data_IF_515801359763
#
_entry.id   IF_515801359763
#
_cell.length_a   1.000
_cell.length_b   1.000
_cell.length_c   1.000
_cell.angle_alpha   90.00
_cell.angle_beta   90.00
_cell.angle_gamma   90.00
#
_symmetry.space_group_name_H-M   'P 1'
#
loop_
_entity.id
_entity.type
_entity.pdbx_description
1 polymer ?
#
# COMPACT_ATOMS: atom_id res chain seq x y z
N UNK A 1 9.17 9.27 3.12
CA UNK A 1 9.64 9.28 2.01
C UNK A 1 8.73 8.17 1.98
N UNK A 2 7.31 8.21 0.73
CA UNK A 2 6.80 7.13 0.25
C UNK A 2 7.34 6.26 -0.85
N UNK A 3 7.26 5.03 -0.64
CA UNK A 3 7.90 4.68 -1.83
C UNK A 3 6.39 4.73 -3.09
N UNK A 4 7.46 5.12 -3.97
CA UNK A 4 6.73 5.45 -5.73
C UNK A 4 5.68 4.36 -5.85
N UNK A 5 4.64 4.48 -5.95
CA UNK A 5 3.69 3.12 -6.50
C UNK A 5 4.12 3.05 -8.51
N UNK A 6 4.98 2.19 -7.97
CA UNK A 6 5.69 0.96 -8.88
C UNK A 6 5.45 0.50 -10.25
N UNK A 7 6.13 -0.07 -11.06
CA UNK A 7 5.52 -0.95 -11.81
C UNK A 7 4.64 -2.13 -11.44
N UNK A 8 4.80 -2.37 -9.99
CA UNK A 8 4.32 -3.38 -9.63
C UNK A 8 2.63 -3.58 -9.42
N UNK A 9 2.21 -2.09 -9.18
CA UNK A 9 0.54 -1.79 -8.71
C UNK A 9 -0.16 -2.36 -10.03
N UNK A 10 0.45 -1.81 -10.69
CA UNK A 10 -0.83 -2.33 -11.72
C UNK A 10 -0.58 -3.93 -11.77
N UNK A 11 0.35 -4.75 -11.59
CA UNK A 11 0.06 -6.22 -11.85
C UNK A 11 -0.66 -6.67 -10.51
N UNK A 12 -0.38 -6.53 -9.11
CA UNK A 12 -0.91 -6.55 -8.29
C UNK A 12 -2.40 -6.43 -8.09
N UNK A 13 -3.37 -5.24 -8.58
CA UNK A 13 -4.22 -4.98 -8.68
C UNK A 13 -5.39 -5.86 -9.62
N UNK A 14 -4.52 -5.81 -11.06
CA UNK A 14 -5.37 -6.94 -11.91
C UNK A 14 -5.12 -8.42 -11.72
N UNK A 15 -4.09 -8.95 -10.97
CA UNK A 15 -3.99 -10.22 -9.72
C UNK A 15 -5.26 -10.46 -8.72
N UNK A 16 -5.38 -9.04 -7.97
CA UNK A 16 -6.45 -9.30 -6.83
C UNK A 16 -7.83 -9.33 -8.13
N UNK A 17 -8.20 -8.59 -9.20
CA UNK A 17 -9.16 -8.59 -9.98
C UNK A 17 -9.75 -9.93 -10.36
N UNK A 18 -8.38 -10.73 -10.64
CA UNK A 18 -8.65 -12.02 -11.41
C UNK A 18 -8.55 -13.22 -10.17
N UNK A 19 -8.25 -12.93 -8.84
CA UNK A 19 -8.61 -13.93 -7.64
C UNK A 19 -9.75 -13.89 -7.14
N UNK A 20 -10.70 -12.48 -7.77
CA UNK A 20 -11.90 -12.57 -6.79
C UNK A 20 -13.23 -12.70 -8.18
N UNK A 21 -12.54 -13.11 -9.45
CA UNK A 21 -13.39 -13.12 -10.42
C UNK A 21 -13.80 -11.93 -10.78
N UNK A 22 -13.22 -10.76 -10.71
CA UNK A 22 -13.88 -9.65 -10.79
C UNK A 22 -13.33 -8.69 -12.46
N UNK A 23 -12.13 -9.89 -12.81
CA UNK A 23 -11.91 -8.96 -14.37
C UNK A 23 -13.05 -8.91 -15.47
N UNK A 24 -13.67 -9.87 -15.45
CA UNK A 24 -15.06 -10.25 -16.52
C UNK A 24 -15.99 -8.76 -16.30
N UNK A 25 -16.55 -8.27 -15.27
CA UNK A 25 -17.26 -7.40 -14.78
C UNK A 25 -16.61 -6.10 -14.69
N UNK A 26 -15.49 -6.05 -14.58
CA UNK A 26 -14.89 -4.53 -15.22
C UNK A 26 -14.37 -4.21 -15.77
N UNK A 27 -13.95 -5.44 -16.80
CA UNK A 27 -13.79 -5.11 -18.18
C UNK A 27 -15.07 -4.82 -19.31
N UNK A 28 -16.07 -5.49 -18.99
CA UNK A 28 -17.23 -4.90 -19.62
C UNK A 28 -18.02 -3.70 -19.02
N UNK A 29 -17.33 -3.19 -17.62
CA UNK A 29 -18.09 -1.97 -16.89
C UNK A 29 -17.57 -0.88 -18.28
N UNK A 30 -16.11 -1.14 -18.29
CA UNK A 30 -15.33 -0.21 -19.23
C UNK A 30 -15.35 -0.25 -20.61
N UNK A 31 -15.55 -1.00 -20.81
CA UNK A 31 -16.21 -1.32 -22.54
C UNK A 31 -17.50 0.00 -22.51
N UNK A 32 -18.42 -0.74 -21.94
CA UNK A 32 -19.52 -0.15 -22.03
C UNK A 32 -19.94 1.05 -21.53
N UNK A 33 -19.33 1.70 -20.61
CA UNK A 33 -18.64 3.30 -20.10
C UNK A 33 -18.36 3.59 -21.74
N UNK A 34 -17.26 3.09 -22.70
CA UNK A 34 -16.20 3.41 -23.47
C UNK A 34 -17.29 3.99 -24.68
N UNK A 35 -18.44 2.70 -25.23
CA UNK A 35 -19.18 2.85 -25.98
C UNK A 35 -20.20 4.12 -25.60
N UNK A 36 -20.62 4.00 -24.50
CA UNK A 36 -21.77 5.14 -24.07
C UNK A 36 -21.49 6.72 -24.34
N UNK A 37 -20.35 6.72 -23.93
CA UNK A 37 -19.63 8.14 -24.05
C UNK A 37 -19.14 8.62 -25.69
N UNK A 38 -18.76 7.42 -26.10
CA UNK A 38 -18.20 7.17 -27.98
C UNK A 38 -19.24 7.78 -29.14
N UNK A 39 -20.45 7.74 -28.63
CA UNK A 39 -21.81 7.50 -29.07
C UNK A 39 -22.80 9.17 -28.58
N UNK A 40 -22.35 9.26 -27.90
CA UNK A 40 -22.83 10.56 -27.83
C UNK A 40 -23.01 11.66 -28.65
N UNK A 41 -21.51 12.17 -29.09
CA UNK A 41 -20.94 12.76 -30.07
C UNK A 41 -21.94 12.82 -31.45
N UNK A 42 -22.15 11.52 -32.12
CA UNK A 42 -23.18 11.20 -32.99
C UNK A 42 -24.37 11.42 -33.08
N UNK A 43 -25.14 11.18 -31.32
CA UNK A 43 -26.15 12.23 -31.16
C UNK A 43 -26.46 13.27 -31.48
N UNK A 44 -25.37 14.04 -30.99
CA UNK A 44 -25.03 15.47 -31.36
C UNK A 44 -25.36 15.83 -32.56
N UNK A 45 -24.72 14.76 -33.64
CA UNK A 45 -24.65 15.85 -34.87
C UNK A 45 -26.12 16.15 -35.02
N UNK A 46 -27.46 15.71 -34.76
CA UNK A 46 -28.33 16.33 -35.67
C UNK A 46 -29.33 17.38 -34.74
N UNK A 47 -28.61 17.68 -33.34
CA UNK A 47 -28.59 19.19 -33.07
C UNK A 47 -27.94 20.43 -33.72
N UNK A 48 -28.30 21.15 -33.41
CA UNK A 48 -27.79 22.41 -34.10
C UNK A 48 -26.68 22.99 -32.67
N UNK A 49 -26.72 22.13 -31.82
CA UNK A 49 -25.22 22.62 -30.46
C UNK A 49 -24.47 21.81 -30.65
N UNK A 50 -24.65 20.22 -31.49
CA UNK A 50 -23.41 19.32 -31.78
C UNK A 50 -22.62 19.48 -32.72
N UNK A 51 -21.57 19.25 -33.60
CA UNK A 51 -20.76 18.81 -34.35
C UNK A 51 -21.21 19.46 -35.85
N UNK A 52 -21.15 20.54 -36.14
CA UNK A 52 -21.22 21.18 -37.36
C UNK A 52 -20.28 21.20 -38.31
N UNK A 53 -20.64 21.33 -39.48
CA UNK A 53 -19.93 21.38 -40.86
C UNK A 53 -19.31 19.79 -41.88
N UNK A 54 -18.81 19.38 -42.51
CA UNK A 54 -18.07 18.19 -43.09
C UNK A 54 -17.32 18.06 -41.82
N UNK A 55 -15.98 18.57 -41.40
CA UNK A 55 -15.20 18.32 -40.92
C UNK A 55 -15.42 17.56 -39.45
N UNK A 56 -16.51 18.42 -38.81
CA UNK A 56 -16.63 18.36 -37.26
C UNK A 56 -17.61 16.59 -37.43
N UNK A 57 -18.90 16.55 -38.21
CA UNK A 57 -19.00 15.32 -38.46
C UNK A 57 -18.36 14.67 -38.69
N UNK A 58 -17.74 14.57 -39.87
CA UNK A 58 -16.28 13.25 -39.99
C UNK A 58 -15.62 13.10 -39.00
N UNK A 59 -14.81 13.73 -37.98
CA UNK A 59 -14.33 13.75 -36.62
C UNK A 59 -15.08 13.17 -35.84
N UNK A 60 -16.32 13.67 -35.46
CA UNK A 60 -17.53 12.86 -34.44
C UNK A 60 -17.78 11.23 -35.06
N UNK A 61 -17.40 10.75 -36.34
CA UNK A 61 -17.67 9.50 -36.75
C UNK A 61 -16.21 9.11 -36.28
N UNK A 62 -15.06 9.28 -36.72
CA UNK A 62 -13.78 8.58 -36.49
C UNK A 62 -14.30 8.85 -34.96
N UNK A 63 -14.06 9.51 -34.23
CA UNK A 63 -14.13 9.39 -32.45
C UNK A 63 -15.31 8.59 -31.81
N UNK A 64 -16.42 8.30 -32.15
CA UNK A 64 -17.02 7.01 -32.50
C UNK A 64 -16.41 5.50 -32.67
N UNK A 65 -16.04 5.28 -33.61
CA UNK A 65 -15.45 4.15 -34.07
C UNK A 65 -14.13 3.83 -33.64
N UNK A 66 -13.46 4.83 -33.04
CA UNK A 66 -12.55 4.80 -32.24
C UNK A 66 -12.73 4.34 -30.81
N UNK A 67 -13.82 4.65 -30.43
CA UNK A 67 -14.55 4.36 -28.83
C UNK A 67 -14.30 2.79 -29.33
N UNK A 68 -15.06 1.97 -30.42
CA UNK A 68 -15.55 1.01 -30.71
C UNK A 68 -14.19 0.24 -31.19
N UNK A 69 -13.17 0.89 -31.92
CA UNK A 69 -12.04 -0.01 -31.67
C UNK A 69 -11.41 -0.62 -30.42
N UNK A 70 -11.43 0.71 -29.72
CA UNK A 70 -11.01 0.63 -28.36
C UNK A 70 -11.46 -0.30 -27.29
N UNK A 71 -13.15 -0.79 -27.15
CA UNK A 71 -13.62 -1.33 -26.58
C UNK A 71 -12.95 -3.26 -26.35
N UNK A 72 -12.44 -3.62 -27.80
CA UNK A 72 -12.31 -4.97 -27.97
C UNK A 72 -11.27 -5.54 -27.62
N UNK A 73 -10.18 -4.98 -27.15
CA UNK A 73 -9.56 -5.77 -25.96
C UNK A 73 -10.34 -6.15 -24.26
N UNK A 74 -11.08 -5.26 -24.51
CA UNK A 74 -12.29 -5.66 -22.58
C UNK A 74 -12.72 -6.74 -23.16
N UNK A 75 -13.12 -6.91 -24.17
CA UNK A 75 -14.33 -8.17 -24.75
C UNK A 75 -13.78 -9.22 -24.35
N UNK A 76 -12.16 -9.75 -24.20
CA UNK A 76 -11.60 -11.21 -23.88
C UNK A 76 -11.99 -11.60 -22.35
N UNK A 77 -11.44 -12.39 -22.25
CA UNK A 77 -11.49 -13.33 -20.88
C UNK A 77 -10.19 -12.93 -20.11
N UNK A 78 -9.24 -12.21 -20.38
CA UNK A 78 -8.14 -11.55 -19.65
C UNK A 78 -8.32 -10.34 -19.56
N UNK A 79 -7.69 -9.79 -18.40
CA UNK A 79 -7.18 -8.10 -18.75
C UNK A 79 -6.43 -7.89 -19.64
N UNK A 80 -6.54 -6.68 -20.21
CA UNK A 80 -5.91 -6.35 -21.51
C UNK A 80 -4.00 -5.78 -20.27
N UNK A 81 -3.15 -5.92 -21.70
CA UNK A 81 -1.70 -5.74 -21.13
C UNK A 81 -1.23 -4.19 -20.88
N UNK A 82 -0.41 -3.60 -19.55
CA UNK A 82 0.02 -3.07 -19.20
C UNK A 82 -0.19 -1.66 -20.80
N UNK A 83 0.49 -1.97 -21.46
CA UNK A 83 1.00 -0.96 -22.88
C UNK A 83 -0.67 -1.00 -23.41
N UNK A 84 -1.51 -1.88 -23.54
CA UNK A 84 -2.59 -1.77 -24.01
C UNK A 84 -3.87 -1.12 -23.17
N UNK A 85 -3.65 -1.08 -21.96
CA UNK A 85 -4.12 0.22 -21.10
C UNK A 85 -3.61 1.23 -20.97
N UNK A 86 -2.53 1.54 -21.26
CA UNK A 86 -1.40 2.89 -21.51
C UNK A 86 -2.30 3.67 -22.69
N UNK A 87 -2.21 2.71 -24.15
CA UNK A 87 -2.14 3.10 -25.07
C UNK A 87 -3.98 3.73 -25.06
N UNK A 88 -4.70 3.37 -24.49
CA UNK A 88 -6.36 3.89 -24.46
C UNK A 88 -6.54 4.67 -23.46
N UNK A 89 -5.85 4.79 -22.40
CA UNK A 89 -5.46 6.38 -22.00
C UNK A 89 -5.11 7.37 -22.95
N UNK A 90 -3.85 7.13 -23.41
CA UNK A 90 -3.20 8.23 -24.23
C UNK A 90 -5.02 9.00 -25.69
N UNK A 91 -5.16 7.37 -26.33
CA UNK A 91 -5.97 7.88 -27.34
C UNK A 91 -7.42 8.48 -26.74
N UNK A 92 -7.97 7.60 -25.18
CA UNK A 92 -9.17 8.05 -25.22
C UNK A 92 -9.20 9.57 -24.43
N UNK A 93 -7.91 9.95 -24.32
CA UNK A 93 -7.86 11.16 -24.03
C UNK A 93 -8.06 12.34 -25.12
N UNK A 94 -7.22 11.84 -26.29
CA UNK A 94 -7.64 12.72 -27.44
C UNK A 94 -8.75 12.54 -28.36
N UNK A 95 -9.50 11.65 -28.03
CA UNK A 95 -10.78 11.27 -28.14
C UNK A 95 -11.75 12.61 -27.50
N UNK A 96 -11.64 12.47 -26.07
CA UNK A 96 -12.62 13.57 -25.23
C UNK A 96 -11.71 14.96 -25.49
N UNK A 97 -10.62 15.40 -26.12
CA UNK A 97 -10.65 16.49 -26.28
C UNK A 97 -11.09 16.84 -27.46
N UNK A 98 -10.95 16.09 -28.83
CA UNK A 98 -11.69 15.98 -29.77
C UNK A 98 -13.14 16.43 -29.86
N UNK A 99 -13.65 15.03 -29.33
CA UNK A 99 -14.85 15.60 -29.25
C UNK A 99 -15.50 16.87 -28.59
N UNK A 100 -14.80 17.40 -27.21
CA UNK A 100 -15.34 19.04 -26.84
C UNK A 100 -15.28 19.81 -27.83
N UNK A 101 -13.70 20.16 -28.57
CA UNK A 101 -13.85 21.02 -29.38
C UNK A 101 -14.37 21.22 -30.86
N UNK A 102 -14.98 19.94 -31.11
CA UNK A 102 -15.33 19.60 -32.06
C UNK A 102 -17.11 20.30 -31.98
N UNK A 103 -17.47 20.54 -30.87
CA UNK A 103 -19.05 20.47 -30.65
C UNK A 103 -19.31 22.09 -30.89
N UNK A 104 -19.78 22.77 -31.36
CA UNK A 104 -20.13 24.25 -31.65
C UNK A 104 -20.33 25.03 -30.87
N UNK A 105 -21.02 24.28 -29.76
CA UNK A 105 -21.65 25.53 -28.67
C UNK A 105 -20.30 24.78 -27.48
N UNK A 106 -19.79 25.79 -27.16
CA UNK A 106 -18.66 25.57 -25.85
C UNK A 106 -18.95 25.21 -24.70
N UNK A 107 -20.12 25.62 -24.28
CA UNK A 107 -20.60 25.22 -23.20
C UNK A 107 -21.19 23.58 -23.67
N UNK A 108 -21.70 23.14 -24.16
CA UNK A 108 -21.79 21.80 -24.35
C UNK A 108 -20.21 21.11 -24.12
N UNK A 109 -19.06 21.54 -25.10
CA UNK A 109 -17.34 20.79 -24.71
C UNK A 109 -17.63 21.10 -23.67
N UNK A 110 -17.30 22.18 -22.57
CA UNK A 110 -16.93 22.21 -21.26
C UNK A 110 -17.79 21.13 -20.81
N UNK A 111 -19.06 20.78 -20.82
CA UNK A 111 -19.59 19.68 -20.00
C UNK A 111 -19.44 18.52 -20.05
N UNK A 112 -18.65 17.98 -21.67
CA UNK A 112 -18.01 17.06 -22.07
C UNK A 112 -16.61 16.78 -21.46
N UNK A 113 -16.05 18.27 -21.00
CA UNK A 113 -14.56 17.73 -20.62
C UNK A 113 -14.98 17.28 -19.14
N UNK A 114 -16.05 16.92 -18.48
CA UNK A 114 -15.73 16.36 -17.40
C UNK A 114 -15.48 14.94 -17.41
N UNK A 115 -15.52 14.36 -18.51
CA UNK A 115 -14.83 12.96 -18.53
C UNK A 115 -13.54 12.61 -18.53
N UNK A 116 -12.76 14.05 -18.59
CA UNK A 116 -11.66 13.75 -18.12
C UNK A 116 -11.28 13.24 -16.59
N UNK A 117 -12.42 13.52 -15.38
CA UNK A 117 -12.20 12.45 -14.43
C UNK A 117 -12.61 11.55 -13.95
N UNK A 118 -13.10 11.26 -15.21
CA UNK A 118 -13.47 9.58 -15.34
C UNK A 118 -12.40 8.66 -15.57
N UNK A 119 -11.56 9.51 -16.86
CA UNK A 119 -10.18 8.82 -17.28
C UNK A 119 -9.39 9.14 -16.45
N UNK A 120 -9.23 9.89 -15.58
CA UNK A 120 -8.23 10.59 -14.63
C UNK A 120 -8.61 9.22 -13.08
N UNK A 121 -9.31 8.91 -12.75
CA UNK A 121 -9.55 7.51 -12.01
C UNK A 121 -9.24 6.52 -12.46
N UNK A 122 -9.63 6.00 -13.72
CA UNK A 122 -9.39 4.98 -14.11
C UNK A 122 -7.33 5.21 -14.25
N UNK A 123 -6.73 6.20 -14.33
CA UNK A 123 -5.64 6.26 -14.77
C UNK A 123 -4.53 6.45 -13.53
N UNK A 124 -5.19 6.89 -12.65
CA UNK A 124 -4.67 6.97 -11.18
C UNK A 124 -4.62 5.23 -10.77
N UNK A 125 -6.10 4.49 -10.94
CA UNK A 125 -6.59 3.53 -10.36
C UNK A 125 -5.44 2.19 -10.34
N UNK A 126 -5.39 2.09 -12.21
CA UNK A 126 -4.28 1.33 -12.67
C UNK A 126 -2.80 1.39 -12.72
N UNK A 127 -2.72 3.01 -12.70
CA UNK A 127 -0.80 3.68 -13.73
C UNK A 127 -0.74 4.30 -12.91
N UNK A 128 -1.38 4.84 -11.96
CA UNK A 128 -0.62 5.58 -10.80
C UNK A 128 -0.76 7.43 -10.50
N UNK A 129 -0.57 8.27 -10.15
CA UNK A 129 -0.81 9.30 -9.72
C UNK A 129 0.42 9.96 -11.04
N UNK A 130 1.49 9.27 -11.36
CA UNK A 130 2.65 10.20 -11.91
C UNK A 130 1.66 10.05 -13.67
N UNK A 131 1.57 8.69 -13.97
CA UNK A 131 0.50 8.89 -15.17
C UNK A 131 -0.51 10.00 -15.45
N UNK A 132 -0.65 11.03 -14.61
CA UNK A 132 -2.02 11.58 -14.85
C UNK A 132 -1.10 12.68 -15.74
N UNK A 133 -0.35 13.28 -16.22
CA UNK A 133 0.74 14.12 -16.73
C UNK A 133 -0.03 13.91 -18.30
N UNK A 134 -0.52 12.86 -18.48
CA UNK A 134 -0.64 12.61 -19.98
C UNK A 134 -2.32 13.33 -20.05
N UNK A 135 -3.43 12.47 -19.22
CA UNK A 135 -4.62 13.30 -19.98
C UNK A 135 -4.72 14.64 -19.49
N UNK A 136 -4.37 14.78 -18.41
CA UNK A 136 -4.39 16.22 -17.96
C UNK A 136 -3.40 17.48 -18.32
N UNK A 137 -1.91 17.01 -18.89
CA UNK A 137 -1.72 18.16 -20.27
C UNK A 137 -2.84 18.49 -21.56
N UNK A 138 -3.60 17.37 -21.75
CA UNK A 138 -4.82 17.20 -23.00
C UNK A 138 -5.49 18.15 -22.49
N UNK A 139 -6.00 17.63 -21.01
CA UNK A 139 -7.45 18.11 -20.39
C UNK A 139 -7.46 19.62 -20.65
N UNK A 140 -6.07 20.03 -19.78
CA UNK A 140 -5.63 21.80 -19.61
C UNK A 140 -5.77 22.35 -20.71
N UNK A 141 -5.24 21.90 -22.08
CA UNK A 141 -4.99 22.35 -23.14
C UNK A 141 -6.41 22.70 -24.35
N UNK A 142 -7.29 21.70 -23.69
CA UNK A 142 -8.53 21.45 -24.09
C UNK A 142 -9.40 22.40 -23.32
N UNK A 143 -9.12 22.76 -22.11
CA UNK A 143 -10.08 23.48 -21.41
C UNK A 143 -9.64 25.17 -21.51
N UNK A 144 -8.50 25.38 -21.93
CA UNK A 144 -7.92 26.63 -21.96
C UNK A 144 -8.80 27.26 -23.44
N UNK A 145 -8.42 26.03 -24.55
CA UNK A 145 -9.31 26.46 -25.99
C UNK A 145 -10.61 26.83 -25.63
N UNK A 146 -11.53 25.90 -24.92
CA UNK A 146 -13.07 26.40 -24.66
C UNK A 146 -13.15 27.36 -23.77
N UNK A 147 -12.42 27.55 -22.49
CA UNK A 147 -12.18 28.95 -21.90
C UNK A 147 -12.24 29.83 -22.71
N UNK A 148 -11.43 30.33 -23.66
CA UNK A 148 -11.02 31.21 -24.50
C UNK A 148 -12.46 31.45 -25.49
N UNK A 149 -12.59 30.40 -25.82
CA UNK A 149 -14.20 30.42 -26.76
C UNK A 149 -15.02 31.04 -25.90
N UNK A 150 -15.22 30.66 -25.04
CA UNK A 150 -16.40 30.89 -23.99
C UNK A 150 -16.31 32.52 -23.35
N UNK A 151 -14.88 32.68 -23.24
CA UNK A 151 -14.74 34.25 -22.41
C UNK A 151 -15.00 35.42 -23.63
N UNK A 152 -15.14 34.95 -24.92
CA UNK A 152 -15.52 36.02 -26.05
C UNK A 152 -16.62 36.54 -25.54
N UNK A 153 -17.51 35.30 -24.96
CA UNK A 153 -19.09 36.10 -24.97
C UNK A 153 -19.18 36.00 -23.20
N UNK A 154 -19.23 35.70 -22.42
CA UNK A 154 -19.06 36.05 -20.99
C UNK A 154 -17.46 35.43 -20.37
N UNK A 155 -16.95 36.04 -19.82
CA UNK A 155 -15.81 36.33 -18.99
C UNK A 155 -15.97 34.65 -17.62
N UNK A 156 -17.15 35.11 -17.00
CA UNK A 156 -17.17 34.95 -15.33
C UNK A 156 -17.91 33.91 -16.02
N UNK A 157 -18.36 32.84 -16.60
CA UNK A 157 -18.84 32.19 -17.05
C UNK A 157 -17.75 30.87 -17.68
N UNK A 158 -16.85 31.60 -18.17
CA UNK A 158 -15.86 31.03 -18.61
C UNK A 158 -14.60 30.30 -17.71
N UNK A 159 -14.30 31.06 -16.89
CA UNK A 159 -13.38 31.21 -15.66
C UNK A 159 -14.43 30.09 -14.31
N UNK A 160 -15.76 30.44 -14.28
CA UNK A 160 -16.31 29.65 -13.29
C UNK A 160 -16.42 27.98 -13.89
N UNK A 161 -16.89 28.19 -15.30
CA UNK A 161 -17.11 26.71 -15.34
C UNK A 161 -15.58 25.97 -16.09
N UNK A 162 -14.35 26.64 -16.39
CA UNK A 162 -13.25 25.90 -16.33
C UNK A 162 -12.81 25.73 -15.01
N UNK A 163 -12.77 26.28 -13.76
CA UNK A 163 -12.34 26.23 -12.17
C UNK A 163 -13.31 24.94 -11.79
N UNK A 164 -14.51 25.01 -12.31
CA UNK A 164 -15.44 23.40 -11.90
C UNK A 164 -14.86 22.40 -12.59
N UNK A 165 -14.61 22.61 -13.70
CA UNK A 165 -14.01 21.08 -14.38
C UNK A 165 -12.75 20.56 -13.41
N UNK A 166 -11.86 21.96 -13.64
CA UNK A 166 -10.51 21.37 -12.91
C UNK A 166 -10.58 21.33 -11.29
N UNK A 167 -11.48 21.63 -10.52
CA UNK A 167 -11.44 21.15 -9.19
C UNK A 167 -12.00 19.58 -9.22
N UNK A 168 -13.29 19.55 -10.33
CA UNK A 168 -13.97 18.27 -10.02
C UNK A 168 -12.68 17.49 -10.65
N UNK A 169 -12.07 17.42 -11.56
CA UNK A 169 -10.74 16.50 -12.00
C UNK A 169 -10.08 16.07 -10.95
N UNK A 170 -9.48 17.34 -10.42
CA UNK A 170 -8.16 17.13 -9.53
C UNK A 170 -9.15 16.60 -7.93
N UNK A 171 -10.36 16.74 -7.61
CA UNK A 171 -10.59 16.21 -6.50
C UNK A 171 -10.82 14.61 -6.40
N UNK A 172 -11.50 14.04 -7.94
CA UNK A 172 -11.76 12.72 -8.02
C UNK A 172 -10.47 12.03 -8.07
N UNK A 173 -9.56 12.51 -8.70
CA UNK A 173 -8.11 11.58 -8.72
C UNK A 173 -7.63 11.83 -7.72
N UNK A 174 -7.27 12.73 -6.79
CA UNK A 174 -6.69 12.87 -5.26
C UNK A 174 -7.63 12.17 -4.40
N UNK A 175 -9.10 11.73 -4.60
CA UNK A 175 -9.76 11.22 -3.98
C UNK A 175 -9.70 9.32 -3.77
N UNK A 176 -9.44 9.18 -5.39
CA UNK A 176 -9.13 7.97 -5.79
C UNK A 176 -7.95 7.15 -5.16
N UNK A 177 -6.42 8.41 -5.24
CA UNK A 177 -5.10 8.35 -4.70
C UNK A 177 -5.22 8.00 -3.16
N UNK A 178 -6.09 8.92 -2.41
CA UNK A 178 -6.39 9.08 -0.95
C UNK A 178 -6.85 7.44 -0.91
N UNK A 179 -8.27 6.98 -1.40
CA UNK A 179 -8.44 6.03 -1.04
C UNK A 179 -7.63 4.20 -1.25
N UNK A 180 -6.83 4.53 -2.38
CA UNK A 180 -6.00 3.43 -2.60
C UNK A 180 -4.77 3.68 -1.30
N UNK A 181 -4.52 4.28 -1.29
CA UNK A 181 -3.43 4.59 -0.17
C UNK A 181 -3.65 4.14 1.01
N UNK A 182 -5.48 4.42 1.57
CA UNK A 182 -5.74 4.07 2.74
C UNK A 182 -6.41 2.46 2.50
N UNK A 183 -6.55 1.72 1.55
CA UNK A 183 -6.60 0.25 1.28
C UNK A 183 -5.24 -0.11 1.40
N UNK A 184 -4.04 0.54 0.94
CA UNK A 184 -2.53 0.01 1.08
C UNK A 184 -2.17 -0.38 2.69
N UNK A 185 -2.39 0.52 3.16
CA UNK A 185 -2.20 0.84 4.46
C UNK A 185 -2.94 -0.23 5.16
N UNK A 186 -4.28 -0.37 5.01
CA UNK A 186 -5.33 -1.25 5.59
C UNK A 186 -4.82 -2.42 5.66
N UNK A 187 -4.29 -2.87 3.99
CA UNK A 187 -4.01 -3.91 3.50
C UNK A 187 -2.74 -4.82 4.51
N UNK A 188 -1.94 -3.87 4.43
CA UNK A 188 -0.73 -3.89 5.25
C UNK A 188 -0.93 -4.25 7.64
N UNK A 189 -2.22 -3.63 7.25
CA UNK A 189 -2.49 -3.37 8.77
C UNK A 189 -3.25 -4.84 8.89
N UNK A 190 -4.27 -5.13 8.71
CA UNK A 190 -5.27 -6.01 8.13
C UNK A 190 -4.76 -7.51 7.90
N UNK A 191 -3.60 -7.46 7.14
CA UNK A 191 -2.73 -9.26 6.52
C UNK A 191 -2.63 -9.32 7.69
N UNK A 192 -1.87 -8.82 8.70
CA UNK A 192 -1.44 -9.24 9.90
C UNK A 192 0.03 -10.30 10.05
N UNK A 193 0.32 -10.58 8.89
CA UNK A 193 0.81 -11.71 8.35
C UNK A 193 1.93 -11.35 7.32
N UNK A 194 3.30 -11.80 7.38
CA UNK A 194 3.96 -11.54 6.33
C UNK A 194 3.55 -13.16 5.36
N UNK A 195 3.91 -12.27 3.65
CA UNK A 195 3.24 -13.26 2.87
C UNK A 195 4.37 -14.19 2.64
N UNK A 196 5.20 -14.14 2.73
CA UNK A 196 6.39 -15.21 2.29
C UNK A 196 6.58 -16.48 3.43
N UNK A 197 7.04 -15.87 4.87
CA UNK A 197 6.38 -17.18 5.61
C UNK A 197 5.43 -17.43 6.03
N UNK A 198 4.45 -16.72 6.43
CA UNK A 198 3.03 -17.24 6.62
C UNK A 198 2.98 -16.59 8.42
N UNK A 199 4.19 -15.80 8.95
CA UNK A 199 4.24 -15.88 10.25
C UNK A 199 3.63 -14.16 10.17
N UNK A 200 3.61 -13.93 12.04
CA UNK A 200 2.95 -12.39 12.65
C UNK A 200 3.90 -11.91 11.16
N UNK A 201 3.68 -10.46 10.77
CA UNK A 201 4.02 -9.15 10.44
C UNK A 201 4.66 -8.70 11.64
N UNK A 202 5.29 -7.21 11.49
CA UNK A 202 5.51 -6.19 12.74
C UNK A 202 4.17 -6.08 13.08
N UNK A 203 3.24 -5.22 12.01
CA UNK A 203 1.68 -5.31 12.84
C UNK A 203 0.76 -5.99 13.12
N UNK A 204 0.76 -6.99 13.03
CA UNK A 204 -0.24 -7.84 13.52
C UNK A 204 0.82 -8.91 14.89
N UNK A 205 2.19 -8.46 14.92
CA UNK A 205 2.67 -8.91 16.32
C UNK A 205 2.24 -7.85 17.56
N UNK A 206 2.38 -5.98 16.91
CA UNK A 206 1.93 -5.09 17.90
C UNK A 206 0.53 -5.52 18.12
N UNK A 207 -0.50 -5.37 17.47
CA UNK A 207 -1.66 -5.65 17.93
C UNK A 207 -2.20 -6.97 18.51
N UNK A 208 -1.60 -7.80 18.64
CA UNK A 208 -1.76 -9.30 19.06
C UNK A 208 -0.84 -9.05 20.49
N UNK A 209 0.16 -8.46 20.81
CA UNK A 209 0.71 -8.26 21.69
C UNK A 209 0.09 -7.15 22.71
N UNK A 210 -0.60 -6.00 22.16
CA UNK A 210 -1.24 -5.33 22.34
C UNK A 210 -2.50 -5.53 23.37
N UNK A 211 -3.37 -6.59 22.53
CA UNK A 211 -4.39 -7.54 22.81
C UNK A 211 -3.89 -8.37 24.34
N UNK A 212 -2.31 -9.14 24.12
CA UNK A 212 -1.96 -9.88 25.08
C UNK A 212 -1.88 -8.86 26.53
N UNK A 213 -1.00 -7.78 26.18
CA UNK A 213 -0.81 -6.75 27.47
C UNK A 213 -2.11 -6.31 28.37
N UNK A 214 -3.42 -5.81 27.28
CA UNK A 214 -4.41 -5.75 27.70
C UNK A 214 -5.65 -6.35 27.99
N UNK A 215 -5.46 -7.60 27.86
CA UNK A 215 -6.54 -8.48 28.29
C UNK A 215 -6.00 -9.37 29.63
N UNK A 216 -4.87 -9.01 30.61
CA UNK A 216 -4.64 -9.57 31.43
C UNK A 216 -4.94 -8.51 32.67
N UNK A 217 -5.32 -9.09 33.38
CA UNK A 217 -5.84 -8.53 34.74
C UNK A 217 -4.44 -8.30 35.88
N UNK A 218 -4.63 -7.19 36.17
CA UNK A 218 -3.59 -6.67 37.53
C UNK A 218 -2.89 -7.63 38.71
N UNK A 219 -4.05 -9.10 38.81
CA UNK A 219 -3.86 -9.96 39.81
C UNK A 219 -2.63 -10.91 39.33
N UNK A 220 -2.35 -10.93 37.85
CA UNK A 220 -1.30 -11.97 37.58
C UNK A 220 -0.15 -11.69 37.61
N UNK A 221 0.77 -12.55 38.29
CA UNK A 221 2.11 -12.16 38.93
C UNK A 221 3.05 -13.03 37.71
N UNK A 222 2.51 -12.32 36.20
CA UNK A 222 3.58 -12.68 35.22
C UNK A 222 4.66 -11.71 35.10
N UNK A 223 5.19 -12.46 33.79
CA UNK A 223 6.50 -11.80 33.46
C UNK A 223 6.20 -11.89 31.29
N UNK A 224 6.47 -10.79 30.81
CA UNK A 224 6.41 -10.76 29.60
C UNK A 224 7.86 -10.89 28.93
N UNK A 225 8.19 -11.77 28.32
CA UNK A 225 9.32 -12.17 27.23
C UNK A 225 9.22 -11.83 25.98
N UNK A 226 9.98 -10.53 25.73
CA UNK A 226 10.21 -10.06 24.07
C UNK A 226 11.43 -10.57 23.36
N UNK A 227 11.69 -11.06 22.93
CA UNK A 227 13.03 -11.97 21.81
C UNK A 227 13.28 -11.37 20.59
N UNK A 228 13.91 -10.79 20.27
CA UNK A 228 14.63 -10.49 19.07
C UNK A 228 15.67 -11.09 18.45
N UNK A 229 15.26 -12.24 17.32
CA UNK A 229 15.81 -12.96 16.67
C UNK A 229 16.98 -12.52 15.28
N UNK A 230 17.66 -12.33 15.10
CA UNK A 230 18.41 -11.90 13.57
C UNK A 230 19.53 -13.00 13.06
N UNK A 231 19.07 -13.55 11.94
CA UNK A 231 19.89 -14.41 11.46
C UNK A 231 21.46 -13.83 11.25
N UNK A 232 22.33 -15.03 11.38
CA UNK A 232 23.93 -14.42 11.60
C UNK A 232 24.34 -15.24 10.10
N UNK A 233 25.28 -14.08 9.19
CA UNK A 233 25.39 -14.91 7.77
C UNK A 233 24.04 -14.86 6.82
N UNK A 234 23.39 -14.39 7.05
CA UNK A 234 22.56 -14.61 5.95
C UNK A 234 22.85 -14.01 4.45
N UNK A 235 23.47 -12.46 5.03
CA UNK A 235 24.01 -11.67 3.54
C UNK A 235 24.42 -12.27 2.72
N UNK A 236 25.70 -12.69 3.33
CA UNK A 236 26.48 -14.18 2.88
C UNK A 236 25.63 -14.83 1.88
N UNK A 237 24.88 -15.42 2.46
CA UNK A 237 24.11 -16.98 2.43
C UNK A 237 23.48 -16.41 0.79
N UNK A 238 22.85 -15.25 1.13
CA UNK A 238 21.94 -14.64 -0.29
C UNK A 238 23.12 -14.29 -1.22
N UNK A 239 24.30 -13.91 -1.05
CA UNK A 239 25.34 -13.49 -1.93
C UNK A 239 25.57 -14.78 -2.99
N UNK A 240 25.36 -15.85 -1.93
CA UNK A 240 26.29 -16.77 -2.89
C UNK A 240 25.29 -17.62 -3.48
N UNK A 241 24.30 -17.95 -2.95
CA UNK A 241 22.90 -18.65 -3.05
C UNK A 241 22.00 -17.89 -3.98
N UNK A 242 22.08 -16.72 -4.15
CA UNK A 242 21.05 -15.96 -4.56
C UNK A 242 19.79 -15.64 -4.33
N UNK A 243 18.90 -14.80 -4.34
CA UNK A 243 17.64 -14.55 -3.44
C UNK A 243 16.83 -15.32 -3.22
N UNK A 244 16.37 -15.99 -4.38
CA UNK A 244 15.70 -16.98 -4.28
C UNK A 244 15.97 -18.66 -3.04
N UNK A 245 17.10 -18.67 -3.16
CA UNK A 245 17.31 -19.86 -2.29
C UNK A 245 17.56 -19.00 -0.54
N UNK A 246 18.22 -17.35 -0.63
CA UNK A 246 17.77 -17.07 0.32
C UNK A 246 16.58 -17.24 1.14
N UNK A 247 15.26 -16.49 0.02
CA UNK A 247 13.88 -17.07 1.09
C UNK A 247 13.60 -18.07 0.86
N UNK A 248 13.94 -19.17 0.60
CA UNK A 248 13.90 -20.43 1.17
C UNK A 248 14.35 -20.90 2.51
N UNK A 249 15.80 -20.00 2.74
CA UNK A 249 16.17 -20.16 3.94
C UNK A 249 15.17 -19.64 5.00
N UNK A 250 14.73 -18.64 4.80
CA UNK A 250 14.23 -17.73 5.89
C UNK A 250 12.52 -18.84 6.09
N UNK A 251 12.04 -19.46 4.79
CA UNK A 251 11.03 -19.60 4.85
C UNK A 251 11.32 -20.95 5.82
N UNK A 252 12.01 -21.79 5.94
CA UNK A 252 12.24 -22.57 6.69
C UNK A 252 12.67 -22.93 7.73
N UNK A 253 13.46 -21.52 8.06
CA UNK A 253 14.12 -21.03 9.75
C UNK A 253 12.59 -20.73 9.89
N UNK A 254 11.39 -19.93 9.62
CA UNK A 254 10.52 -19.59 10.61
C UNK A 254 9.69 -20.57 10.80
N UNK A 255 9.25 -21.49 9.70
CA UNK A 255 8.70 -22.59 10.17
C UNK A 255 10.18 -23.72 11.68
N UNK A 256 10.91 -23.37 11.70
CA UNK A 256 11.30 -24.14 12.61
C UNK A 256 11.40 -23.35 13.78
N UNK A 257 11.24 -22.06 13.62
CA UNK A 257 11.07 -21.04 14.92
C UNK A 257 9.60 -21.39 15.38
N UNK A 258 8.54 -22.11 14.32
CA UNK A 258 7.25 -22.30 14.98
C UNK A 258 7.14 -23.49 15.25
N UNK A 259 7.95 -24.44 15.10
CA UNK A 259 7.94 -25.70 15.82
C UNK A 259 8.42 -25.54 17.48
N UNK A 260 9.56 -24.85 17.46
CA UNK A 260 10.01 -24.88 18.76
C UNK A 260 9.30 -23.80 19.80
N UNK A 261 8.23 -23.08 19.27
CA UNK A 261 7.67 -22.54 20.32
C UNK A 261 6.27 -23.10 20.80
N UNK A 262 5.42 -22.44 21.40
CA UNK A 262 4.19 -23.24 22.13
C UNK A 262 3.35 -22.48 21.06
N UNK A 263 2.09 -22.94 20.92
CA UNK A 263 0.84 -22.46 19.99
C UNK A 263 0.03 -21.11 20.33
N UNK A 264 0.46 -20.25 21.21
CA UNK A 264 -0.38 -18.76 22.13
C UNK A 264 1.20 -18.50 21.96
N UNK A 265 2.50 -18.38 21.94
CA UNK A 265 3.44 -17.33 21.68
C UNK A 265 3.69 -16.95 20.14
N UNK A 266 3.40 -15.15 20.49
CA UNK A 266 3.65 -14.61 19.48
C UNK A 266 5.00 -14.66 18.45
N UNK A 267 4.72 -15.14 17.50
CA UNK A 267 5.94 -14.85 16.25
C UNK A 267 5.81 -14.23 15.22
N UNK A 268 6.74 -13.54 14.83
CA UNK A 268 6.37 -12.78 13.56
C UNK A 268 7.56 -12.58 12.87
N UNK A 269 7.49 -12.25 11.87
CA UNK A 269 8.78 -12.17 10.84
C UNK A 269 8.83 -10.71 10.25
N UNK A 270 10.24 -10.15 10.44
CA UNK A 270 10.35 -8.59 10.47
C UNK A 270 12.04 -8.09 9.64
N UNK A 271 11.94 -7.50 9.12
CA UNK A 271 12.79 -7.01 8.17
C UNK A 271 12.82 -8.13 7.03
N UNK A 272 14.23 -8.72 6.90
CA UNK A 272 14.75 -9.06 6.13
C UNK A 272 15.31 -10.44 6.75
N UNK A 273 15.92 -10.41 8.15
CA UNK A 273 16.64 -11.80 9.11
C UNK A 273 16.07 -11.57 10.08
N UNK A 274 15.26 -10.62 10.23
CA UNK A 274 14.73 -10.71 11.85
C UNK A 274 13.45 -11.30 12.01
N UNK A 275 13.00 -12.00 13.49
CA UNK A 275 12.13 -12.65 13.78
C UNK A 275 11.89 -12.10 15.44
N UNK A 276 10.56 -11.98 15.80
CA UNK A 276 10.19 -11.87 16.80
C UNK A 276 9.78 -12.50 17.75
N UNK A 277 9.64 -12.30 18.55
CA UNK A 277 9.11 -13.71 19.51
C UNK A 277 8.51 -13.12 21.20
N UNK A 278 7.03 -12.86 21.28
CA UNK A 278 6.84 -12.73 22.92
C UNK A 278 6.22 -13.98 23.59
N UNK A 279 6.04 -14.27 24.79
CA UNK A 279 5.75 -15.31 25.30
C UNK A 279 5.67 -14.80 26.63
N UNK A 280 4.62 -15.10 27.41
CA UNK A 280 4.20 -14.65 28.80
C UNK A 280 4.49 -16.02 30.04
N UNK A 281 5.48 -15.67 31.10
CA UNK A 281 6.07 -16.76 32.10
C UNK A 281 5.53 -16.57 33.02
N UNK A 282 4.98 -17.80 34.17
CA UNK A 282 5.35 -17.36 35.03
C UNK A 282 6.61 -16.94 36.39
N UNK A 283 7.58 -17.47 35.82
CA UNK A 283 9.54 -16.87 35.97
C UNK A 283 10.40 -16.08 35.35
N UNK A 284 10.44 -15.05 36.02
CA UNK A 284 11.72 -14.32 34.91
C UNK A 284 12.44 -14.62 34.83
N UNK A 285 12.62 -15.90 33.87
CA UNK A 285 13.84 -16.00 33.22
C UNK A 285 13.39 -16.41 31.58
N UNK A 286 13.64 -16.02 30.36
CA UNK A 286 13.11 -16.49 28.91
C UNK A 286 14.51 -16.81 28.76
N UNK A 287 15.61 -17.58 29.45
CA UNK A 287 16.58 -18.05 28.55
C UNK A 287 16.12 -19.65 28.16
N UNK A 288 15.44 -20.18 28.93
CA UNK A 288 15.03 -21.75 28.71
C UNK A 288 14.72 -21.33 26.94
N UNK A 289 13.56 -20.25 27.00
CA UNK A 289 13.02 -20.20 25.27
C UNK A 289 14.14 -19.40 24.16
N UNK A 290 14.80 -18.92 24.87
CA UNK A 290 15.84 -18.08 23.88
C UNK A 290 17.00 -19.21 23.25
N UNK A 291 17.45 -20.10 24.29
CA UNK A 291 17.94 -21.43 23.74
C UNK A 291 17.33 -22.21 23.16
N UNK A 292 16.09 -22.48 23.14
CA UNK A 292 15.35 -23.30 22.17
C UNK A 292 15.32 -22.63 20.81
N UNK A 293 14.78 -21.56 20.83
CA UNK A 293 15.15 -21.15 19.55
C UNK A 293 16.72 -20.48 19.03
N UNK A 294 17.57 -20.16 19.39
CA UNK A 294 19.07 -20.44 19.02
C UNK A 294 19.21 -21.38 18.28
N UNK A 295 18.92 -23.03 19.11
CA UNK A 295 19.33 -24.41 18.72
C UNK A 295 18.30 -24.85 17.24
N UNK A 296 16.70 -24.06 17.41
CA UNK A 296 16.10 -24.36 16.60
C UNK A 296 16.85 -23.42 14.88
N UNK A 297 17.14 -22.44 15.10
CA UNK A 297 18.12 -21.51 13.77
C UNK A 297 19.17 -22.64 13.87
N UNK A 298 20.44 -23.10 14.45
CA UNK A 298 21.56 -23.93 14.37
C UNK A 298 21.33 -25.04 13.43
N UNK A 299 20.28 -25.68 13.95
CA UNK A 299 19.48 -27.05 13.32
C UNK A 299 19.08 -26.97 12.09
N UNK A 300 18.53 -25.67 11.74
CA UNK A 300 18.12 -25.83 10.32
C UNK A 300 18.99 -26.17 9.32
N UNK A 301 18.33 -26.39 8.29
CA UNK A 301 19.25 -27.27 6.92
C UNK A 301 20.55 -26.22 5.91
N UNK A 302 20.01 -24.77 6.35
CA UNK A 302 21.20 -23.42 5.28
C UNK A 302 22.46 -23.44 6.31
N UNK A 303 22.28 -23.54 7.84
CA UNK A 303 24.36 -23.77 8.56
C UNK A 303 24.35 -22.36 8.84
N UNK A 304 23.13 -21.66 9.31
CA UNK A 304 22.49 -20.59 9.65
C UNK A 304 22.75 -20.52 11.49
N UNK A 305 23.44 -19.06 12.06
CA UNK A 305 23.11 -19.39 13.33
C UNK A 305 22.37 -17.88 13.90
N UNK A 306 22.28 -17.79 14.97
CA UNK A 306 21.41 -16.31 15.25
C UNK A 306 21.80 -15.74 16.78
N UNK A 307 21.85 -14.11 16.07
CA UNK A 307 21.92 -13.34 17.30
C UNK A 307 20.64 -13.47 18.23
N UNK A 308 20.29 -13.31 19.44
CA UNK A 308 19.35 -13.27 20.48
C UNK A 308 19.42 -12.15 21.02
N UNK A 309 18.86 -11.68 21.34
CA UNK A 309 18.21 -9.99 22.40
C UNK A 309 17.21 -10.48 23.02
N UNK A 310 16.76 -10.97 24.31
CA UNK A 310 15.82 -10.81 24.80
C UNK A 310 16.06 -10.31 26.15
N UNK A 311 14.44 -9.56 26.33
CA UNK A 311 14.01 -8.76 27.66
C UNK A 311 13.65 -9.51 28.30
N UNK A 312 12.98 -9.72 29.35
CA UNK A 312 11.89 -9.63 30.40
C UNK A 312 11.61 -8.80 31.39
N UNK A 313 10.01 -8.68 31.46
CA UNK A 313 9.53 -7.54 32.19
C UNK A 313 8.08 -7.67 32.86
N UNK A 314 8.26 -7.62 34.24
CA UNK A 314 6.97 -7.85 34.94
C UNK A 314 5.46 -6.90 34.12
N UNK A 315 4.70 -8.16 33.94
CA UNK A 315 3.54 -7.60 32.78
C UNK A 315 2.77 -6.76 33.85
N UNK A 316 2.52 -6.80 34.78
CA UNK A 316 1.87 -5.67 35.58
C UNK A 316 2.29 -4.20 35.59
N UNK A 317 3.55 -3.70 35.11
CA UNK A 317 4.05 -2.53 34.97
C UNK A 317 3.62 -1.92 33.77
N UNK A 318 2.99 -2.99 32.88
CA UNK A 318 3.28 -2.91 31.14
C UNK A 318 1.08 -2.04 31.20
N UNK A 319 0.75 -2.28 32.04
CA UNK A 319 -0.89 -2.30 31.51
C UNK A 319 -1.62 -0.47 31.47
N UNK A 320 -0.51 0.20 32.58
CA UNK A 320 -1.52 1.82 32.70
C UNK A 320 -0.74 2.51 31.68
N UNK A 321 0.17 2.09 30.84
CA UNK A 321 1.04 3.20 29.74
C UNK A 321 0.35 2.55 28.17
N UNK A 322 0.42 3.59 27.65
CA UNK A 322 -0.04 3.48 26.19
C UNK A 322 0.94 2.60 25.07
N UNK A 323 -0.02 0.86 24.90
CA UNK A 323 0.71 0.10 24.29
C UNK A 323 1.31 -0.14 23.46
N UNK A 324 1.05 0.64 22.36
CA UNK A 324 2.70 1.55 20.96
C UNK A 324 3.02 1.94 22.02
N UNK A 325 3.63 2.63 22.25
CA UNK A 325 4.33 3.22 23.14
C UNK A 325 5.82 2.28 24.29
N UNK A 326 5.09 1.48 24.56
CA UNK A 326 5.41 0.28 25.55
C UNK A 326 6.59 -0.87 24.65
N UNK A 327 5.52 -1.03 23.42
CA UNK A 327 5.97 -2.36 22.79
C UNK A 327 6.72 -2.02 21.84
N UNK A 328 7.18 -0.56 20.77
CA UNK A 328 8.45 -0.22 20.47
C UNK A 328 9.13 -0.39 21.86
N UNK A 329 9.31 0.49 22.98
CA UNK A 329 10.41 0.47 23.89
C UNK A 329 10.75 -0.76 23.93
N UNK A 330 10.31 -2.04 24.16
CA UNK A 330 10.16 -3.05 24.88
C UNK A 330 10.82 -3.63 23.82
N UNK A 331 10.97 -4.42 22.87
CA UNK A 331 11.59 -4.15 21.17
C UNK A 331 13.01 -3.54 20.61
N UNK A 332 12.70 -2.24 21.18
CA UNK A 332 14.32 -1.59 21.35
C UNK A 332 15.53 -2.02 21.99
N UNK A 333 14.84 -1.97 23.42
CA UNK A 333 15.95 -2.70 24.37
C UNK A 333 16.09 -4.04 23.79
N UNK A 334 15.11 -5.11 23.44
CA UNK A 334 15.53 -5.99 22.91
C UNK A 334 16.48 -6.44 22.13
N UNK A 335 16.28 -5.30 21.27
CA UNK A 335 17.59 -5.23 19.61
C UNK A 335 18.32 -4.97 20.35
N UNK A 336 19.08 -3.70 20.67
CA UNK A 336 19.99 -3.54 21.81
C UNK A 336 20.75 -4.85 22.30
N UNK A 337 19.63 -5.62 22.78
CA UNK A 337 20.67 -6.69 23.54
C UNK A 337 20.78 -7.54 22.40
N UNK A 338 19.95 -7.90 20.89
CA UNK A 338 20.44 -8.50 19.48
C UNK A 338 21.99 -8.00 19.45
N UNK A 339 21.67 -6.98 19.14
CA UNK A 339 22.89 -6.23 18.63
C UNK A 339 24.32 -6.53 18.60
N UNK A 340 24.24 -6.49 20.57
CA UNK A 340 25.26 -6.61 21.57
C UNK A 340 26.08 -8.01 21.23
N UNK A 341 24.66 -8.90 21.39
CA UNK A 341 24.64 -10.53 21.06
C UNK A 341 26.08 -10.46 19.75
N UNK A 342 25.13 -10.06 18.74
CA UNK A 342 25.72 -10.33 17.10
C UNK A 342 27.07 -9.52 17.31
N UNK A 343 27.84 -8.35 17.77
CA UNK A 343 28.67 -7.98 17.73
C UNK A 343 30.06 -8.40 18.59
N UNK A 344 29.62 -9.37 19.87
CA UNK A 344 30.03 -10.23 20.37
C UNK A 344 30.64 -11.32 19.65
N UNK A 345 30.57 -11.66 18.26
CA UNK A 345 30.50 -12.82 17.59
C UNK A 345 29.44 -13.77 17.32
N UNK A 346 28.45 -13.37 17.27
CA UNK A 346 27.01 -13.63 17.14
C UNK A 346 26.79 -15.07 17.37
N UNK A 347 25.97 -15.91 17.14
CA UNK A 347 25.65 -17.32 17.70
C UNK A 347 25.17 -17.07 19.32
N UNK A 348 24.37 -16.63 19.97
CA UNK A 348 24.69 -15.85 21.39
C UNK A 348 23.10 -15.47 21.63
N UNK A 349 23.01 -15.67 23.14
CA UNK A 349 21.93 -14.70 23.97
C UNK A 349 22.65 -13.87 24.40
N UNK A 350 21.73 -12.95 24.43
CA UNK A 350 21.98 -11.64 25.40
C UNK A 350 20.37 -11.46 25.82
N UNK A 351 20.57 -11.00 27.25
CA UNK A 351 19.09 -11.15 28.18
C UNK A 351 19.14 -10.16 29.12
N UNK A 352 18.17 -9.23 29.18
CA UNK A 352 18.07 -7.96 30.15
C UNK A 352 16.95 -8.15 30.83
N UNK A 353 16.92 -8.13 32.44
CA UNK A 353 15.74 -8.19 33.03
C UNK A 353 15.46 -7.47 33.81
N UNK A 354 14.45 -6.99 33.65
CA UNK A 354 13.61 -5.71 34.32
C UNK A 354 14.08 -4.59 33.78
N UNK A 355 14.65 -3.97 32.76
CA UNK A 355 15.30 -2.92 32.54
C UNK A 355 14.08 -1.61 33.11
N UNK A 356 14.61 -0.61 33.27
CA UNK A 356 14.11 0.95 33.53
C UNK A 356 13.49 1.23 32.50
N UNK A 357 11.47 0.89 32.08
CA UNK A 357 11.04 1.65 30.65
C UNK A 357 10.87 3.32 30.93
N UNK A 358 11.30 3.77 30.00
CA UNK A 358 11.56 5.37 29.98
C UNK A 358 10.12 5.85 30.07
N UNK A 359 9.09 4.92 29.19
CA UNK A 359 7.37 5.33 29.19
C UNK A 359 6.47 4.99 30.42
N UNK A 360 7.34 4.32 31.15
CA UNK A 360 7.09 3.93 32.70
C UNK A 360 7.60 5.40 33.57
N UNK A 361 8.60 5.93 33.37
CA UNK A 361 8.79 6.46 34.72
C UNK A 361 7.87 8.37 34.14
N UNK A 362 7.40 8.72 35.30
CA UNK A 362 6.97 10.08 34.78
C UNK A 362 7.79 10.86 34.49
N UNK A 363 7.30 11.76 33.82
CA UNK A 363 8.41 13.06 33.03
C UNK A 363 8.71 13.92 34.48
N UNK A 364 9.57 14.01 35.17
CA UNK A 364 10.13 15.16 36.46
C UNK A 364 10.12 16.36 35.52
N UNK A 365 8.85 16.97 35.90
CA UNK A 365 8.94 18.19 35.22
C UNK A 365 9.65 18.75 36.39
N UNK A 366 10.94 19.44 35.70
CA UNK A 366 11.54 21.10 35.66
C UNK A 366 11.56 21.19 37.42
N UNK A 367 13.16 21.25 37.83
CA UNK A 367 13.57 22.06 38.99
C UNK A 367 13.13 23.25 39.12
N UNK A 368 12.31 22.83 40.36
CA UNK A 368 12.09 24.48 41.24
C UNK A 368 13.11 25.07 41.76
N UNK A 369 13.53 26.23 41.52
CA UNK A 369 14.54 26.68 41.79
C UNK A 369 14.40 27.44 43.53
N UNK A 370 15.00 26.60 44.21
CA UNK A 370 15.14 26.89 45.78
C UNK A 370 15.50 28.50 45.71
N UNK A 371 14.86 29.16 46.09
CA UNK A 371 15.78 30.70 46.52
C UNK A 371 16.34 31.19 48.02
#
# INVERSE_FOLDING_TARGET
MTAPLGPDHYYRLTAELAANDLCRPVCRAIAATTLILGIIPLGLVSSSAGPQGFWGRGLAVVVAVTCVVMTVPWLGHRWPSRRVTLAFVVVSASCIATDCLITAQPMLGLLGAVTFAVLSAFTVMFHGAKTLVIPWTIGAATLAVLGLRIAQTDVVLAVGGVLLIVMLTAFVASACSVALRLIDIRNDRAGGLDQVTGLLNRSGFDERLAALIGSRTRGDDRFLAVIVIDLDGFGLHEAMAGEAAAIRARVCVGARLREAIRRDTLLAHVGDTGFLVAEVFTSPNPSPLAERLRSAVATAPYRLTASIGALITPLRALVDAPATAVIDELVAVATAQMADARRSGGDQIRVSHCPRLAVLTPSDGGDEPTA
#
